data_IF_801460886016
#
_entry.id   IF_801460886016
#
_cell.length_a   1.000
_cell.length_b   1.000
_cell.length_c   1.000
_cell.angle_alpha   90.00
_cell.angle_beta   90.00
_cell.angle_gamma   90.00
#
_symmetry.space_group_name_H-M   'P 1'
#
loop_
_entity.id
_entity.type
_entity.pdbx_description
1 polymer ?
#
# COMPACT_ATOMS: atom_id res chain seq x y z
N UNK A 1 7.95 -2.45 10.11
CA UNK A 1 6.46 -2.78 10.06
C UNK A 1 6.42 -3.58 8.09
N UNK A 2 5.40 -4.17 8.54
CA UNK A 2 4.95 -5.21 7.00
C UNK A 2 5.05 -4.25 5.95
N UNK A 3 5.55 -4.60 4.77
CA UNK A 3 5.60 -4.14 3.38
C UNK A 3 4.36 -4.22 2.18
N UNK A 4 3.65 -3.94 1.61
CA UNK A 4 2.76 -4.66 0.79
C UNK A 4 2.50 -4.24 -0.47
N UNK A 5 2.64 -5.07 -1.18
CA UNK A 5 2.42 -5.03 -2.80
C UNK A 5 1.10 -5.05 -3.80
N UNK A 6 1.21 -4.18 -4.29
CA UNK A 6 -0.22 -4.37 -5.10
C UNK A 6 -0.18 -5.36 -6.25
N UNK A 7 -1.24 -6.43 -5.96
CA UNK A 7 -1.33 -7.30 -7.30
C UNK A 7 -1.54 -7.43 -8.38
N UNK A 8 -2.32 -5.98 -8.67
CA UNK A 8 -2.56 -5.72 -10.52
C UNK A 8 -1.23 -4.72 -10.95
N UNK A 9 -0.35 -3.63 -10.42
CA UNK A 9 0.49 -3.45 -11.24
C UNK A 9 1.76 -3.71 -10.21
N UNK A 10 2.13 -4.06 -9.16
CA UNK A 10 3.59 -4.52 -8.57
C UNK A 10 4.41 -3.05 -7.81
N UNK A 11 3.04 -2.14 -8.00
CA UNK A 11 3.77 -0.90 -6.77
C UNK A 11 3.97 -1.44 -5.51
N UNK A 12 5.54 -1.02 -4.39
CA UNK A 12 5.24 -1.48 -2.88
C UNK A 12 5.16 -0.37 -2.25
N UNK A 13 4.22 -0.47 -1.28
CA UNK A 13 4.30 0.08 0.23
C UNK A 13 5.41 -0.06 1.21
N UNK A 14 6.31 0.73 1.09
CA UNK A 14 7.25 0.27 2.05
C UNK A 14 6.76 1.71 3.42
N UNK A 15 7.11 1.18 4.43
CA UNK A 15 6.50 2.20 5.81
C UNK A 15 7.71 3.11 6.09
N UNK A 16 8.88 2.69 5.60
CA UNK A 16 9.86 3.40 5.61
C UNK A 16 10.75 4.67 5.09
N UNK A 17 9.60 4.47 4.05
CA UNK A 17 9.50 5.51 2.84
C UNK A 17 8.25 6.69 3.17
N UNK A 18 7.22 6.22 3.91
CA UNK A 18 6.04 6.63 4.49
C UNK A 18 5.89 7.19 5.68
N UNK A 19 7.03 7.83 6.36
CA UNK A 19 7.09 8.20 7.32
C UNK A 19 7.02 7.58 8.74
N UNK A 20 7.16 6.00 8.63
CA UNK A 20 6.77 5.08 9.33
C UNK A 20 5.31 5.02 9.42
N UNK A 21 4.47 5.43 8.70
CA UNK A 21 3.17 5.11 8.62
C UNK A 21 2.63 3.71 8.32
N UNK A 22 1.90 2.74 8.78
CA UNK A 22 1.53 1.31 8.45
C UNK A 22 0.65 1.68 7.25
N UNK A 23 0.45 0.45 6.51
CA UNK A 23 -0.48 -0.05 5.81
C UNK A 23 -1.73 0.23 6.01
N UNK A 24 -1.97 -0.44 7.20
CA UNK A 24 -3.09 -0.67 8.04
C UNK A 24 -3.88 0.54 7.81
N UNK A 25 -2.96 1.51 8.74
CA UNK A 25 -3.69 2.89 9.14
C UNK A 25 -3.34 4.23 7.96
N UNK A 26 -3.48 3.60 6.67
CA UNK A 26 -3.79 4.21 5.98
C UNK A 26 -5.34 4.35 5.76
N UNK A 27 -6.06 5.63 5.05
CA UNK A 27 -7.29 6.31 4.95
C UNK A 27 -7.57 4.76 4.29
N UNK A 28 -9.51 4.99 4.31
CA UNK A 28 -10.36 3.64 3.78
C UNK A 28 -10.18 4.24 1.76
N UNK A 29 -10.19 5.56 1.78
CA UNK A 29 -10.25 5.93 0.35
C UNK A 29 -8.79 5.99 -0.21
N UNK A 30 -7.33 5.80 0.32
CA UNK A 30 -6.35 5.38 0.21
C UNK A 30 -6.45 4.70 -1.32
N UNK A 31 -6.35 5.16 -2.19
CA UNK A 31 -5.83 4.11 -3.62
C UNK A 31 -4.32 4.04 -3.88
N UNK A 32 -3.63 3.31 -4.52
CA UNK A 32 -2.79 2.77 -5.56
C UNK A 32 -1.98 3.61 -6.02
N UNK A 33 -0.79 4.52 -5.77
CA UNK A 33 -0.45 6.00 -6.60
C UNK A 33 0.02 5.77 -7.93
N UNK A 34 0.40 4.54 -8.54
CA UNK A 34 0.68 4.00 -9.47
C UNK A 34 -0.50 3.16 -10.71
N UNK A 35 -1.62 2.99 -10.04
CA UNK A 35 -2.77 2.31 -10.71
C UNK A 35 -4.43 2.92 -9.72
N UNK A 36 -4.27 3.58 -9.51
CA UNK A 36 -5.73 3.94 -8.48
C UNK A 36 -6.75 2.65 -7.57
N UNK A 37 -6.07 1.64 -7.57
CA UNK A 37 -6.86 0.02 -7.02
C UNK A 37 -6.82 0.27 -5.68
N UNK A 38 -7.75 0.23 -4.78
CA UNK A 38 -8.17 0.39 -3.48
C UNK A 38 -7.07 -0.57 -2.75
N UNK A 39 -6.78 -0.30 -0.85
CA UNK A 39 -6.24 -1.37 -0.37
C UNK A 39 -6.46 -2.72 -0.77
N UNK A 40 -7.63 -3.43 -1.05
CA UNK A 40 -8.04 -4.95 -1.23
C UNK A 40 -7.52 -5.27 -2.15
N UNK A 41 -6.62 -4.52 -2.88
CA UNK A 41 -5.93 -5.55 -3.96
C UNK A 41 -4.38 -5.29 -3.93
N UNK A 42 -4.27 -5.09 -2.35
CA UNK A 42 -2.84 -5.42 -1.77
C UNK A 42 -2.48 -6.96 -0.98
N UNK A 43 -1.47 -6.86 -1.26
CA UNK A 43 -0.66 -8.69 -0.73
C UNK A 43 0.28 -7.86 0.25
N UNK A 44 0.69 -8.49 1.27
CA UNK A 44 1.82 -8.30 2.93
C UNK A 44 2.70 -8.94 1.70
N UNK A 45 3.95 -8.52 2.18
CA UNK A 45 5.40 -8.82 1.33
C UNK A 45 6.01 -9.60 2.82
#
# INVERSE_FOLDING_TARGET
>A
MKKYRCIVCGYIYDPADNNNVAFSDLPEDWVCPECGVGKDQFEEL
#
